data_IF_047830450888
#
_entry.id   IF_047830450888
#
_cell.length_a   1.000
_cell.length_b   1.000
_cell.length_c   1.000
_cell.angle_alpha   90.00
_cell.angle_beta   90.00
_cell.angle_gamma   90.00
#
_symmetry.space_group_name_H-M   'P 1'
#
loop_
_entity.id
_entity.type
_entity.pdbx_description
1 polymer ?
#
# COMPACT_ATOMS: atom_id res chain seq x y z
N UNK A 1 6.97 -12.86 -5.14
CA UNK A 1 6.60 -13.75 -4.24
C UNK A 1 5.96 -13.13 -2.95
N UNK A 2 5.30 -13.90 -2.19
CA UNK A 2 4.49 -13.10 -0.74
C UNK A 2 5.32 -13.97 0.39
N UNK A 3 4.97 -13.57 1.52
CA UNK A 3 5.42 -14.25 2.72
C UNK A 3 4.47 -14.96 2.99
N UNK A 4 5.01 -16.43 3.47
CA UNK A 4 3.79 -16.99 4.22
C UNK A 4 2.34 -16.51 4.99
N UNK A 5 3.21 -15.50 5.92
CA UNK A 5 2.68 -14.80 6.93
C UNK A 5 1.34 -14.39 6.37
N UNK A 6 1.19 -13.97 5.29
CA UNK A 6 0.24 -13.39 4.52
C UNK A 6 -0.97 -14.29 4.20
N UNK A 7 -0.50 -15.34 3.49
CA UNK A 7 -1.36 -16.60 3.06
C UNK A 7 -2.30 -16.91 4.70
N UNK A 8 -1.37 -17.26 5.67
CA UNK A 8 -1.51 -17.66 6.97
C UNK A 8 -2.38 -17.14 8.11
N UNK A 9 -2.01 -15.57 8.28
CA UNK A 9 -2.38 -14.81 9.30
C UNK A 9 -3.16 -13.07 8.05
N UNK A 10 -3.09 -13.49 6.83
CA UNK A 10 -3.72 -12.33 5.99
C UNK A 10 -2.91 -10.59 6.23
N UNK A 11 -3.57 -9.97 5.79
CA UNK A 11 -3.60 -8.68 5.54
C UNK A 11 -2.74 -7.61 6.82
N UNK A 12 -3.40 -8.32 8.11
CA UNK A 12 -3.34 -7.19 8.81
C UNK A 12 -1.70 -7.21 9.50
N UNK A 13 -1.64 -8.74 9.78
CA UNK A 13 -0.57 -9.45 10.30
C UNK A 13 0.76 -9.13 9.54
N UNK A 14 -0.05 -8.96 8.07
CA UNK A 14 1.68 -8.84 7.33
C UNK A 14 1.73 -7.53 7.10
N UNK A 15 0.90 -6.60 6.83
CA UNK A 15 1.37 -5.36 6.51
C UNK A 15 1.94 -4.79 8.20
N UNK A 16 1.44 -4.94 9.47
CA UNK A 16 1.89 -4.55 10.81
C UNK A 16 3.02 -5.35 10.84
N UNK A 17 3.60 -6.61 9.95
CA UNK A 17 5.27 -6.80 9.78
C UNK A 17 6.55 -5.58 9.08
N UNK A 18 5.42 -5.61 8.09
CA UNK A 18 6.44 -4.38 7.21
C UNK A 18 6.39 -3.30 7.91
N UNK A 19 5.36 -2.67 8.63
CA UNK A 19 4.90 -1.42 9.78
C UNK A 19 6.97 -1.58 10.44
N UNK A 20 6.75 -2.34 11.31
CA UNK A 20 7.92 -2.63 12.02
C UNK A 20 9.70 -2.78 11.59
N UNK A 21 9.58 -2.48 10.77
CA UNK A 21 10.74 -2.60 9.47
C UNK A 21 11.05 -1.44 9.20
N UNK A 22 10.02 -0.61 8.93
CA UNK A 22 10.14 1.15 8.87
C UNK A 22 10.95 1.56 9.91
N UNK A 23 11.94 2.59 9.33
CA UNK A 23 12.82 3.23 10.21
C UNK A 23 12.32 4.63 11.16
N UNK A 24 10.43 4.72 10.55
CA UNK A 24 9.63 5.82 10.89
C UNK A 24 8.37 5.49 11.59
N UNK A 25 7.94 6.00 13.03
CA UNK A 25 6.48 5.39 13.22
C UNK A 25 5.55 5.08 12.14
N UNK A 26 4.79 3.93 11.84
CA UNK A 26 3.37 3.89 10.94
C UNK A 26 2.46 3.23 11.47
N UNK A 27 1.80 3.93 11.40
CA UNK A 27 0.18 3.94 11.90
C UNK A 27 -0.25 2.99 10.65
N UNK A 28 -0.97 1.26 10.94
CA UNK A 28 -1.60 0.61 9.80
C UNK A 28 -2.98 0.53 10.91
N UNK A 29 -4.25 0.76 9.41
CA UNK A 29 -5.31 0.72 9.98
C UNK A 29 -5.94 -0.28 9.14
N UNK A 30 -6.53 -1.91 9.31
CA UNK A 30 -6.67 -2.52 8.58
C UNK A 30 -8.34 -3.32 8.54
N UNK A 31 -9.47 -2.55 7.94
CA UNK A 31 -10.84 -2.97 7.90
C UNK A 31 -11.27 -3.55 6.86
N UNK A 32 -11.51 -4.82 7.00
CA UNK A 32 -11.45 -5.68 5.66
C UNK A 32 -12.17 -7.02 6.01
N UNK A 33 -13.73 -6.64 5.96
CA UNK A 33 -14.78 -7.54 6.38
C UNK A 33 -14.66 -9.02 6.00
N UNK A 34 -14.84 -8.77 4.68
CA UNK A 34 -14.27 -9.92 3.84
C UNK A 34 -12.98 -10.51 3.32
N UNK A 35 -12.47 -11.48 3.20
CA UNK A 35 -10.78 -11.73 2.78
C UNK A 35 -11.00 -11.80 1.33
N UNK A 36 -10.42 -10.71 0.86
CA UNK A 36 -10.15 -11.07 -0.91
C UNK A 36 -9.23 -12.37 -1.57
N UNK A 37 -9.57 -12.49 -2.54
CA UNK A 37 -8.95 -13.69 -2.82
C UNK A 37 -7.57 -13.24 -3.00
N UNK A 38 -6.57 -14.42 -2.94
CA UNK A 38 -4.73 -14.57 -2.31
C UNK A 38 -4.49 -13.45 -3.45
N UNK A 39 -4.89 -12.95 -4.77
CA UNK A 39 -4.12 -12.44 -5.89
C UNK A 39 -4.13 -11.14 -5.47
N UNK A 40 -5.56 -10.42 -4.84
CA UNK A 40 -5.79 -9.06 -4.52
C UNK A 40 -4.84 -8.85 -3.23
N UNK A 41 -4.93 -9.90 -2.28
CA UNK A 41 -3.84 -9.81 -0.89
C UNK A 41 -2.70 -9.75 -1.40
N UNK A 42 -2.40 -10.58 -2.10
CA UNK A 42 -0.76 -10.03 -2.80
C UNK A 42 -0.03 -8.50 -3.18
N UNK A 43 -1.51 -8.19 -4.10
CA UNK A 43 -0.83 -6.61 -4.96
C UNK A 43 -1.31 -6.03 -3.22
N UNK A 44 -2.05 -5.76 -2.76
CA UNK A 44 -2.02 -4.92 -1.64
C UNK A 44 -0.87 -5.15 -1.13
N UNK A 45 -0.62 -6.02 -0.50
CA UNK A 45 0.87 -6.53 0.75
C UNK A 45 2.05 -5.85 -0.33
N UNK A 46 2.26 -5.68 -1.69
CA UNK A 46 3.41 -5.32 -2.72
C UNK A 46 2.91 -3.82 -2.42
N UNK A 47 1.66 -2.90 -3.07
CA UNK A 47 1.73 -2.00 -2.76
C UNK A 47 2.51 -0.85 -1.67
N UNK A 48 2.20 -1.91 -0.49
CA UNK A 48 2.37 -1.27 1.02
C UNK A 48 4.01 -1.31 1.32
N UNK A 49 4.40 -2.72 0.91
CA UNK A 49 5.58 -2.81 0.76
C UNK A 49 6.52 -1.98 0.01
N UNK A 50 6.20 -1.48 -1.10
CA UNK A 50 7.11 -0.41 -2.10
C UNK A 50 6.54 1.23 -1.48
N UNK A 51 5.71 1.17 -1.23
CA UNK A 51 5.20 2.67 -0.53
C UNK A 51 6.13 2.78 0.50
N UNK A 52 6.02 1.84 1.50
CA UNK A 52 6.97 2.03 2.49
C UNK A 52 8.56 1.97 2.60
N UNK A 53 8.87 1.52 1.37
CA UNK A 53 10.21 1.91 1.10
C UNK A 53 10.60 3.03 0.02
N UNK A 54 9.59 3.63 -0.25
CA UNK A 54 9.47 4.80 -0.85
C UNK A 54 9.97 6.05 0.44
N UNK A 55 8.83 5.67 1.51
CA UNK A 55 9.35 6.25 2.68
C UNK A 55 10.51 6.73 3.05
N UNK A 56 10.67 5.36 3.56
CA UNK A 56 11.93 4.92 3.87
C UNK A 56 13.14 5.38 3.27
N UNK A 57 13.22 5.60 2.18
CA UNK A 57 14.24 5.88 1.02
C UNK A 57 14.95 7.66 0.91
N UNK A 58 13.57 7.89 0.41
CA UNK A 58 13.40 9.41 -0.49
C UNK A 58 12.34 10.31 0.20
N UNK A 59 11.64 10.12 1.35
CA UNK A 59 10.45 11.14 1.80
C UNK A 59 10.72 12.01 2.94
N UNK A 60 11.95 11.90 3.61
CA UNK A 60 12.45 12.38 4.94
C UNK A 60 11.04 12.89 5.90
N UNK A 61 10.57 11.90 5.57
CA UNK A 61 9.08 11.94 6.50
C UNK A 61 9.67 11.68 8.02
N UNK A 62 8.74 12.17 9.10
CA UNK A 62 8.55 11.58 10.43
C UNK A 62 7.28 11.00 10.67
N UNK A 63 6.56 10.55 9.77
CA UNK A 63 5.53 9.86 10.04
C UNK A 63 5.06 9.63 8.83
N UNK A 64 4.35 8.22 8.95
CA UNK A 64 3.58 7.61 7.74
C UNK A 64 2.56 6.57 8.19
N UNK A 65 1.08 6.54 7.77
CA UNK A 65 -0.10 5.97 7.91
C UNK A 65 -0.18 5.02 6.56
N UNK A 66 -1.07 3.70 7.06
CA UNK A 66 -1.53 2.37 5.92
C UNK A 66 -2.62 2.61 6.70
N UNK A 67 -3.82 2.41 5.62
CA UNK A 67 -5.10 2.70 5.92
C UNK A 67 -5.49 1.57 5.01
N UNK A 68 -6.03 0.11 4.85
CA UNK A 68 -6.87 -0.77 4.13
C UNK A 68 -8.22 -1.07 4.06
N UNK A 69 -9.10 -1.07 3.59
CA UNK A 69 -10.38 -0.46 3.66
C UNK A 69 -11.50 -1.08 2.63
N UNK A 70 -12.38 -2.57 3.19
CA UNK A 70 -13.05 -3.03 2.55
C UNK A 70 -14.25 -2.61 2.08
N UNK A 71 -15.08 -2.75 0.92
CA UNK A 71 -16.21 -2.35 0.36
C UNK A 71 -17.04 -2.75 -0.26
N UNK A 72 -18.29 -3.71 0.13
CA UNK A 72 -19.37 -3.82 -0.84
C UNK A 72 -18.83 -5.21 -0.57
N UNK A 73 -20.13 -5.97 -1.49
CA UNK A 73 -19.62 -7.73 -1.93
C UNK A 73 -20.64 -7.77 -3.36
N UNK A 74 -20.27 -7.98 -4.51
CA UNK A 74 -18.69 -8.75 -4.26
C UNK A 74 -17.99 -6.71 -4.23
N UNK A 75 -16.50 -6.63 -3.90
CA UNK A 75 -16.44 -5.59 -3.18
C UNK A 75 -15.20 -4.96 -4.21
N UNK A 76 -15.03 -3.68 -3.09
CA UNK A 76 -13.45 -3.14 -3.53
C UNK A 76 -12.64 -2.73 -2.48
N UNK A 77 -11.03 -3.42 -2.45
CA UNK A 77 -10.28 -3.01 -1.39
C UNK A 77 -9.33 -1.82 -1.51
N UNK A 78 -9.34 -0.53 -1.13
CA UNK A 78 -8.85 0.25 -0.92
C UNK A 78 -7.56 0.28 0.24
N UNK A 79 -6.41 0.93 -0.65
CA UNK A 79 -4.93 0.74 0.28
C UNK A 79 -4.55 1.92 0.17
N UNK A 80 -4.18 2.61 1.31
CA UNK A 80 -4.00 3.91 0.79
C UNK A 80 -2.32 4.07 2.00
N UNK A 81 -1.70 4.84 1.45
CA UNK A 81 -0.37 5.05 2.44
C UNK A 81 -0.41 6.54 2.22
N UNK A 82 -0.14 6.71 3.17
CA UNK A 82 0.16 8.43 3.40
C UNK A 82 1.79 8.80 4.51
N UNK A 83 2.51 9.63 3.84
CA UNK A 83 3.69 10.49 4.68
C UNK A 83 3.93 11.71 4.56
N UNK A 84 4.47 12.47 5.92
CA UNK A 84 4.37 13.71 6.05
C UNK A 84 5.89 14.71 5.98
N UNK A 85 6.67 13.44 4.47
CA UNK A 85 7.68 13.89 3.80
C UNK A 85 7.49 15.34 3.30
N UNK A 86 8.69 15.15 2.01
CA UNK A 86 8.96 16.22 1.09
C UNK A 86 8.24 15.82 -0.46
N UNK A 87 7.97 15.05 -0.50
CA UNK A 87 7.10 14.85 -2.04
C UNK A 87 7.54 14.73 -2.95
N UNK A 88 7.50 14.92 -4.08
CA UNK A 88 7.96 14.80 -5.61
C UNK A 88 8.19 13.32 -5.74
N UNK A 89 7.36 12.41 -5.22
CA UNK A 89 7.36 11.06 -5.89
C UNK A 89 6.45 11.23 -7.62
N UNK A 90 6.86 10.47 -8.49
CA UNK A 90 5.98 10.57 -9.50
C UNK A 90 5.54 8.77 -10.19
N UNK A 91 4.32 8.70 -10.40
CA UNK A 91 4.09 7.18 -11.17
C UNK A 91 5.53 6.93 -12.00
N UNK A 92 6.27 7.30 -12.74
CA UNK A 92 7.06 6.76 -13.11
C UNK A 92 8.27 6.71 -12.48
N UNK A 93 8.21 6.82 -11.17
CA UNK A 93 9.55 6.24 -10.16
C UNK A 93 9.83 5.07 -10.17
N UNK A 94 11.21 4.48 -10.26
CA UNK A 94 11.47 3.07 -10.18
C UNK A 94 10.60 2.95 -8.56
N UNK A 95 10.16 1.58 -8.94
CA UNK A 95 9.50 0.87 -8.14
C UNK A 95 8.06 0.87 -8.14
N UNK A 96 7.58 2.39 -7.80
CA UNK A 96 6.00 2.66 -8.24
C UNK A 96 5.65 2.69 -9.45
N UNK A 97 6.37 2.50 -10.35
CA UNK A 97 5.93 2.15 -11.87
C UNK A 97 5.46 0.77 -12.20
N UNK A 98 5.82 -0.38 -11.24
CA UNK A 98 6.03 -2.04 -11.22
C UNK A 98 4.78 -2.25 -10.35
N UNK A 99 4.56 -1.16 -9.45
CA UNK A 99 3.34 -1.53 -8.73
C UNK A 99 2.38 -0.74 -9.59
N UNK A 100 1.81 -0.36 -10.74
CA UNK A 100 1.15 0.38 -11.20
C UNK A 100 1.01 -1.24 -11.97
N UNK A 101 1.79 -1.76 -13.00
CA UNK A 101 1.60 -2.88 -13.74
C UNK A 101 0.67 -4.17 -12.30
N UNK A 102 1.41 -4.33 -11.38
CA UNK A 102 0.73 -5.08 -10.83
C UNK A 102 -0.43 -4.97 -9.98
N UNK A 103 -1.16 -3.42 -10.33
CA UNK A 103 -2.35 -3.13 -9.89
C UNK A 103 -3.45 -3.15 -10.87
N UNK A 104 -2.84 -2.45 -11.91
CA UNK A 104 -3.78 -2.90 -13.25
C UNK A 104 -3.73 -4.52 -13.80
N UNK A 105 -2.80 -5.75 -13.11
CA UNK A 105 -2.87 -7.02 -13.45
C UNK A 105 -3.90 -7.85 -12.50
N UNK A 106 -4.37 -7.23 -11.54
CA UNK A 106 -5.77 -7.59 -11.22
C UNK A 106 -6.89 -6.29 -11.30
N UNK A 107 -6.94 -5.60 -12.34
CA UNK A 107 -7.89 -4.98 -12.78
C UNK A 107 -8.24 -3.31 -11.75
N UNK A 108 -7.16 -3.32 -11.18
CA UNK A 108 -7.12 -1.99 -9.84
C UNK A 108 -6.46 -0.61 -10.85
N UNK A 109 -6.65 0.62 -10.08
CA UNK A 109 -5.98 1.78 -10.20
C UNK A 109 -5.20 1.84 -9.11
N UNK A 110 -3.95 2.44 -9.36
CA UNK A 110 -3.34 3.59 -8.65
C UNK A 110 -3.07 4.37 -9.01
N UNK A 111 -3.28 5.91 -7.91
CA UNK A 111 -2.96 6.91 -7.90
C UNK A 111 -1.86 7.32 -6.99
N UNK A 112 -0.50 8.28 -7.48
CA UNK A 112 -0.01 9.15 -6.85
C UNK A 112 0.02 10.35 -6.52
N UNK A 113 -0.26 10.95 -5.80
CA UNK A 113 -0.19 12.69 -5.12
C UNK A 113 0.95 12.79 -4.54
N UNK A 114 2.24 13.97 -4.94
CA UNK A 114 2.84 14.11 -3.97
C UNK A 114 3.73 15.06 -4.58
N UNK A 115 3.01 16.24 -4.40
CA UNK A 115 3.65 18.07 -4.59
C UNK A 115 4.72 17.91 -3.96
N UNK A 116 5.86 18.87 -4.66
CA UNK A 116 7.18 19.05 -3.94
C UNK A 116 6.94 20.06 -2.54
N UNK A 117 7.08 19.00 -1.57
CA UNK A 117 6.84 19.71 -0.09
C UNK A 117 6.05 19.04 0.40
N UNK A 118 5.36 17.40 -0.07
CA UNK A 118 4.56 17.15 0.57
C UNK A 118 3.48 17.35 1.00
N UNK A 119 2.13 16.49 1.43
CA UNK A 119 2.95 15.33 1.74
C UNK A 119 2.85 14.80 0.05
N UNK A 120 3.23 12.68 0.52
CA UNK A 120 2.87 12.12 -0.49
C UNK A 120 1.92 10.96 -0.15
N UNK A 121 1.13 11.08 -0.93
CA UNK A 121 -0.20 9.99 -0.82
C UNK A 121 -0.20 8.37 -2.02
N UNK A 122 -0.23 7.44 -2.01
CA UNK A 122 -0.29 6.40 -2.88
C UNK A 122 -1.63 5.73 -2.55
N UNK A 123 -2.29 5.71 -3.62
CA UNK A 123 -3.77 4.76 -3.29
C UNK A 123 -4.02 3.83 -3.96
N UNK A 124 -4.05 2.94 -4.15
CA UNK A 124 -4.59 1.77 -4.70
C UNK A 124 -6.53 1.48 -4.52
N UNK A 125 -7.17 1.04 -5.93
CA UNK A 125 -8.40 0.66 -5.49
C UNK A 125 -8.46 -0.77 -6.19
N UNK A 126 -8.63 -2.36 -5.59
CA UNK A 126 -8.69 -2.75 -6.16
C UNK A 126 -9.86 -3.95 -6.11
N UNK A 127 -10.27 -4.50 -7.11
CA UNK A 127 -11.73 -5.43 -7.18
C UNK A 127 -11.42 -6.86 -6.39
N UNK A 128 -12.68 -7.17 -5.48
CA UNK A 128 -11.90 -8.05 -4.80
C UNK A 128 -13.11 -9.11 -5.14
N UNK A 129 -13.77 -8.85 -6.71
CA UNK A 129 -14.70 -9.88 -6.84
C UNK A 129 -14.27 -10.41 -8.02
#
# INVERSE_FOLDING_TARGET
MHPPVLTERGLDAALSGLAALCPIPVEVHVDVPVRPRASVEAVAYFVVAEALTNVAKHSRASHAKVVVEGHGFPGTLTVMISDDGIGGATADSPGLSGLADRVSGVDGRLSVESPSGGPTIIAAELPCG
#
